data_IF_790509071542
#
_entry.id   IF_790509071542
#
_cell.length_a   1.000
_cell.length_b   1.000
_cell.length_c   1.000
_cell.angle_alpha   90.00
_cell.angle_beta   90.00
_cell.angle_gamma   90.00
#
_symmetry.space_group_name_H-M   'P 1'
#
loop_
_entity.id
_entity.type
_entity.pdbx_description
1 polymer ?
#
# COMPACT_ATOMS: atom_id res chain seq x y z
N UNK A 1 -1.70 20.09 5.79
CA UNK A 1 -1.81 18.66 4.47
C UNK A 1 -0.88 17.67 4.83
N UNK A 2 -0.78 16.67 4.79
CA UNK A 2 0.51 15.77 4.80
C UNK A 2 -0.14 15.23 3.30
N UNK A 3 1.12 14.79 3.76
CA UNK A 3 2.07 13.72 2.38
C UNK A 3 2.65 12.28 3.09
N UNK A 4 1.77 11.30 2.36
CA UNK A 4 2.37 9.94 3.04
C UNK A 4 3.23 9.07 1.57
N UNK A 5 3.97 8.54 1.97
CA UNK A 5 4.88 7.83 1.31
C UNK A 5 4.70 6.56 1.79
N UNK A 6 4.95 5.18 1.39
CA UNK A 6 4.22 3.96 1.31
C UNK A 6 5.62 2.99 0.35
N UNK A 7 5.99 2.30 1.12
CA UNK A 7 7.10 1.08 0.62
C UNK A 7 6.84 -0.05 0.84
N UNK A 8 5.66 -0.63 -0.26
CA UNK A 8 5.89 -2.04 0.14
C UNK A 8 6.21 -3.19 -0.65
N UNK A 9 6.54 -4.25 -0.56
CA UNK A 9 7.06 -5.43 -1.00
C UNK A 9 5.60 -6.14 -1.17
N UNK A 10 5.50 -6.68 -2.47
CA UNK A 10 4.35 -7.21 -3.40
C UNK A 10 4.66 -8.86 -3.71
N UNK A 11 3.67 -9.32 -2.90
CA UNK A 11 3.66 -11.05 -3.29
C UNK A 11 3.97 -11.06 -5.06
N UNK A 12 4.48 -11.70 -5.51
CA UNK A 12 4.10 -12.61 -6.76
C UNK A 12 2.79 -13.35 -6.86
N UNK A 13 2.44 -13.22 -8.69
CA UNK A 13 1.08 -13.08 -8.96
C UNK A 13 0.23 -11.96 -8.57
N UNK A 14 0.47 -10.64 -7.93
CA UNK A 14 -0.54 -9.93 -7.65
C UNK A 14 -0.26 -8.92 -9.03
N UNK A 15 -1.48 -8.18 -9.37
CA UNK A 15 -0.92 -6.71 -10.39
C UNK A 15 -0.86 -5.87 -9.61
N UNK A 16 0.39 -5.13 -9.25
CA UNK A 16 1.28 -4.11 -8.97
C UNK A 16 0.22 -2.99 -9.21
N UNK A 17 -0.11 -2.55 -10.15
CA UNK A 17 -1.51 -1.27 -10.19
C UNK A 17 -2.21 -1.38 -9.27
N UNK A 18 -2.76 -2.80 -9.51
CA UNK A 18 -4.02 -2.67 -8.05
C UNK A 18 -3.92 -2.73 -7.10
N UNK A 19 -2.84 -3.70 -6.71
CA UNK A 19 -2.35 -3.33 -5.42
C UNK A 19 -2.31 -2.09 -4.97
N UNK A 20 -1.01 -1.36 -5.44
CA UNK A 20 -0.71 0.39 -5.36
C UNK A 20 -2.19 1.20 -5.16
N UNK A 21 -3.28 1.05 -5.97
CA UNK A 21 -4.63 1.75 -5.93
C UNK A 21 -5.54 1.97 -4.30
N UNK A 22 -5.14 0.00 -4.16
CA UNK A 22 -5.98 -0.21 -3.19
C UNK A 22 -5.15 0.64 -1.74
N UNK A 23 -3.37 0.29 -1.78
CA UNK A 23 -3.08 1.57 -1.05
C UNK A 23 -3.13 2.83 -0.89
N UNK A 24 -3.35 3.29 -1.87
CA UNK A 24 -3.55 4.87 -1.93
C UNK A 24 -4.85 5.18 -1.38
N UNK A 25 -5.88 4.35 -1.68
CA UNK A 25 -7.05 5.05 -1.34
C UNK A 25 -7.39 4.30 0.14
N UNK A 26 -6.90 3.11 0.74
CA UNK A 26 -6.83 3.04 2.35
C UNK A 26 -5.84 3.96 2.71
N UNK A 27 -4.50 4.07 2.60
CA UNK A 27 -4.14 5.22 3.29
C UNK A 27 -4.66 7.07 3.31
N UNK A 28 -5.29 6.76 2.17
CA UNK A 28 -5.58 8.23 2.16
C UNK A 28 -7.20 8.04 3.14
N UNK A 29 -7.87 7.45 3.07
CA UNK A 29 -9.12 7.49 4.08
C UNK A 29 -8.64 7.04 5.04
N UNK A 30 -7.99 6.02 6.06
CA UNK A 30 -7.68 6.36 7.04
C UNK A 30 -7.00 7.50 7.62
N UNK A 31 -5.78 7.92 7.28
CA UNK A 31 -5.36 9.27 7.97
C UNK A 31 -6.53 10.04 8.08
N UNK A 32 -7.24 10.58 6.81
CA UNK A 32 -7.96 11.42 7.04
C UNK A 32 -9.12 11.28 8.51
N UNK A 33 -9.37 10.50 8.41
CA UNK A 33 -10.42 9.71 9.51
C UNK A 33 -10.12 9.84 10.76
N UNK A 34 -9.13 8.99 10.90
CA UNK A 34 -8.32 8.66 12.30
C UNK A 34 -7.55 10.06 13.14
N UNK A 35 -6.95 10.91 12.00
CA UNK A 35 -6.01 12.45 12.24
C UNK A 35 -6.61 13.57 11.75
N UNK A 36 -7.94 13.16 11.35
CA UNK A 36 -8.11 15.07 10.68
C UNK A 36 -7.47 15.53 9.88
N UNK A 37 -6.03 15.22 9.74
CA UNK A 37 -5.63 15.68 8.71
C UNK A 37 -5.71 15.43 7.16
N UNK A 38 -5.97 16.29 6.32
CA UNK A 38 -6.19 16.15 4.94
C UNK A 38 -4.73 15.64 4.09
N UNK A 39 -4.95 15.02 3.64
CA UNK A 39 -3.90 13.81 2.77
C UNK A 39 -4.18 14.41 1.02
N UNK A 40 -2.80 14.77 1.05
CA UNK A 40 -2.50 15.98 -0.69
C UNK A 40 -1.96 14.77 -1.26
N UNK A 41 -1.28 13.62 -1.36
CA UNK A 41 -0.69 12.94 -1.83
C UNK A 41 -0.64 11.58 -1.01
N UNK A 42 -0.46 10.59 -1.34
CA UNK A 42 -0.25 8.77 -1.25
C UNK A 42 0.72 8.51 -2.14
N UNK A 43 2.27 8.14 -2.45
CA UNK A 43 3.08 7.73 -3.22
C UNK A 43 3.51 6.58 -3.09
N UNK A 44 3.35 5.74 -3.41
CA UNK A 44 3.56 4.44 -3.30
C UNK A 44 4.71 3.61 -4.35
N UNK A 45 6.17 3.56 -3.53
CA UNK A 45 6.75 2.87 -4.20
C UNK A 45 7.14 1.39 -3.49
N UNK A 46 7.01 0.37 -4.87
CA UNK A 46 7.12 -0.73 -4.73
C UNK A 46 8.90 -1.23 -4.87
N UNK A 47 9.26 -1.78 -3.44
CA UNK A 47 10.63 -1.94 -3.08
C UNK A 47 10.90 -3.39 -2.93
N UNK A 48 9.79 -4.18 -3.80
CA UNK A 48 10.28 -5.59 -4.09
C UNK A 48 9.22 -7.03 -4.68
N UNK A 49 9.41 -7.64 -5.07
CA UNK A 49 8.56 -8.95 -4.91
C UNK A 49 8.50 -10.06 -4.37
N UNK A 50 8.19 -10.73 -3.83
CA UNK A 50 8.35 -12.04 -3.13
C UNK A 50 7.70 -13.04 -3.51
N UNK A 51 8.10 -14.17 -3.36
CA UNK A 51 7.37 -15.38 -3.90
C UNK A 51 6.56 -15.67 -2.65
N UNK A 52 5.55 -15.70 -2.54
CA UNK A 52 4.75 -16.77 -1.32
C UNK A 52 5.56 -18.32 -1.13
N UNK A 53 6.17 -18.86 -0.09
CA UNK A 53 6.31 -19.88 -0.13
C UNK A 53 5.81 -20.47 0.15
N UNK A 54 5.53 -21.88 -1.01
CA UNK A 54 4.64 -23.14 -0.83
C UNK A 54 5.02 -23.91 0.64
N UNK A 55 4.31 -23.46 1.88
CA UNK A 55 4.71 -23.74 2.99
C UNK A 55 4.17 -23.41 4.36
N UNK A 56 3.08 -22.88 3.99
CA UNK A 56 2.25 -22.18 4.54
C UNK A 56 0.73 -22.34 4.69
N UNK A 57 0.40 -23.76 4.48
CA UNK A 57 -0.87 -23.75 4.70
C UNK A 57 -1.21 -24.19 6.39
N UNK A 58 -1.37 -23.31 6.90
CA UNK A 58 -2.40 -23.70 8.09
C UNK A 58 -3.43 -24.72 8.12
#
# INVERSE_FOLDING_TARGET
SVTVTVYPVVFYGQMIPEVAWQIQERVKADVEKYTGLTVEAVNVHVKGVVAREAGQTA
#
